data_IF_042389160591
#
_entry.id   IF_042389160591
#
_cell.length_a   1.000
_cell.length_b   1.000
_cell.length_c   1.000
_cell.angle_alpha   90.00
_cell.angle_beta   90.00
_cell.angle_gamma   90.00
#
_symmetry.space_group_name_H-M   'P 1'
#
loop_
_entity.id
_entity.type
_entity.pdbx_description
1 polymer ?
#
# COMPACT_ATOMS: atom_id res chain seq x y z
N UNK A 1 -5.08 13.06 28.16
CA UNK A 1 -6.34 12.52 27.01
C UNK A 1 -5.38 11.62 25.96
N UNK A 2 -5.53 10.54 25.46
CA UNK A 2 -5.25 10.03 23.76
C UNK A 2 -5.83 10.90 22.82
N UNK A 3 -5.40 11.22 21.51
CA UNK A 3 -6.24 11.96 20.95
C UNK A 3 -5.90 10.22 19.69
N UNK A 4 -7.20 10.17 18.95
CA UNK A 4 -7.44 9.41 18.06
C UNK A 4 -7.32 10.04 16.83
N UNK A 5 -6.09 9.45 16.12
CA UNK A 5 -6.21 9.49 14.44
C UNK A 5 -7.61 9.32 13.92
N UNK A 6 -8.16 9.80 13.46
CA UNK A 6 -9.21 9.62 12.30
C UNK A 6 -9.19 9.55 11.04
N UNK A 7 -8.84 8.42 10.57
CA UNK A 7 -8.70 7.59 9.67
C UNK A 7 -9.47 7.84 8.40
N UNK A 8 -10.87 7.23 9.29
CA UNK A 8 -11.90 7.95 7.97
C UNK A 8 -12.01 9.47 7.39
N UNK A 9 -11.95 9.94 8.31
CA UNK A 9 -11.48 11.97 8.28
C UNK A 9 -10.67 12.01 7.08
N UNK A 10 -9.43 11.39 7.62
CA UNK A 10 -8.70 12.09 6.52
C UNK A 10 -8.58 11.14 4.88
N UNK A 11 -9.08 9.66 5.29
CA UNK A 11 -9.05 9.30 3.74
C UNK A 11 -9.84 10.34 2.93
N UNK A 12 -11.54 10.94 3.65
CA UNK A 12 -12.49 11.34 3.11
C UNK A 12 -11.35 12.97 3.05
N UNK A 13 -11.07 13.24 2.85
CA UNK A 13 -10.11 14.77 2.96
C UNK A 13 -9.13 14.63 1.34
N UNK A 14 -8.85 13.41 1.51
CA UNK A 14 -7.56 13.11 0.57
C UNK A 14 -8.40 12.60 -0.36
N UNK A 15 -9.46 12.40 -0.76
CA UNK A 15 -10.48 11.69 -1.65
C UNK A 15 -10.76 12.89 -2.76
N UNK A 16 -11.50 14.15 -2.02
CA UNK A 16 -11.95 15.23 -2.58
C UNK A 16 -10.61 16.42 -2.87
N UNK A 17 -9.85 15.94 -2.46
CA UNK A 17 -8.35 17.03 -3.08
C UNK A 17 -8.36 15.88 -4.54
N UNK A 18 -8.00 14.54 -4.33
CA UNK A 18 -7.55 14.11 -5.72
C UNK A 18 -8.65 13.88 -6.69
N UNK A 19 -10.34 14.41 -6.19
CA UNK A 19 -11.30 14.37 -7.05
C UNK A 19 -11.33 15.44 -7.69
N UNK A 20 -10.81 16.89 -7.47
CA UNK A 20 -10.31 17.90 -7.54
C UNK A 20 -8.69 17.95 -8.60
N UNK A 21 -8.45 17.15 -8.34
CA UNK A 21 -6.85 17.07 -9.63
C UNK A 21 -7.10 16.25 -10.24
N UNK A 22 -8.48 15.08 -10.54
CA UNK A 22 -8.81 14.55 -11.29
C UNK A 22 -9.67 15.01 -12.29
N UNK A 23 -10.72 15.96 -12.02
CA UNK A 23 -11.48 16.80 -12.31
C UNK A 23 -10.06 17.81 -13.29
N UNK A 24 -9.28 18.51 -12.91
CA UNK A 24 -8.59 19.47 -13.72
C UNK A 24 -7.75 18.52 -14.78
N UNK A 25 -7.50 17.14 -14.57
CA UNK A 25 -6.88 16.58 -15.75
C UNK A 25 -7.72 15.97 -16.48
N UNK A 26 -9.14 15.08 -16.31
CA UNK A 26 -10.02 15.22 -17.16
C UNK A 26 -10.30 16.85 -18.48
N UNK A 27 -10.56 17.88 -18.15
CA UNK A 27 -10.34 19.46 -18.76
C UNK A 27 -9.22 18.82 -19.46
N UNK A 28 -8.30 18.73 -19.41
CA UNK A 28 -7.24 18.17 -20.13
C UNK A 28 -6.78 17.70 -21.20
N UNK A 29 -7.98 16.49 -21.25
CA UNK A 29 -7.91 15.33 -22.03
C UNK A 29 -7.70 14.06 -21.61
N UNK A 30 -6.88 13.97 -20.25
CA UNK A 30 -6.26 12.77 -19.46
C UNK A 30 -7.26 12.39 -18.77
N UNK A 31 -7.63 11.17 -18.53
CA UNK A 31 -8.58 10.11 -18.07
C UNK A 31 -7.35 9.26 -17.54
N UNK A 32 -7.56 9.00 -16.30
CA UNK A 32 -7.09 8.15 -15.08
C UNK A 32 -7.88 6.52 -15.74
N UNK A 33 -7.33 5.74 -15.54
CA UNK A 33 -7.81 4.27 -15.71
C UNK A 33 -7.20 3.09 -14.64
N UNK A 34 -7.55 2.87 -14.00
CA UNK A 34 -7.17 1.14 -12.94
C UNK A 34 -7.46 0.14 -13.33
N UNK A 35 -6.44 -0.85 -13.60
CA UNK A 35 -7.33 -2.32 -13.55
C UNK A 35 -7.16 -3.04 -12.46
N UNK A 36 -7.84 -3.29 -11.73
CA UNK A 36 -7.70 -4.76 -10.34
C UNK A 36 -8.05 -5.41 -11.06
N UNK A 37 -7.21 -6.72 -10.56
CA UNK A 37 -7.09 -8.31 -10.36
C UNK A 37 -7.74 -8.68 -9.70
N UNK A 38 -8.07 -9.90 -9.60
CA UNK A 38 -8.72 -10.46 -8.36
C UNK A 38 -8.77 -12.08 -8.88
N UNK A 39 -8.13 -12.49 -7.89
CA UNK A 39 -8.05 -14.49 -8.17
C UNK A 39 -8.87 -14.89 -7.15
N UNK A 40 -10.14 -15.74 -7.46
CA UNK A 40 -10.58 -16.69 -6.40
C UNK A 40 -11.85 -15.30 -5.58
N UNK A 41 -12.59 -15.72 -4.59
CA UNK A 41 -13.32 -15.27 -3.69
C UNK A 41 -12.78 -15.00 -2.54
N UNK A 42 -12.02 -15.13 -1.85
CA UNK A 42 -11.52 -14.79 -0.87
C UNK A 42 -12.11 -13.29 0.11
N UNK A 43 -12.89 -13.96 0.70
CA UNK A 43 -13.68 -12.37 1.63
C UNK A 43 -13.31 -11.07 1.89
N UNK A 44 -11.59 -11.04 2.12
CA UNK A 44 -11.09 -9.92 2.82
C UNK A 44 -10.61 -9.43 1.33
N UNK A 45 -10.54 -9.83 0.34
CA UNK A 45 -9.62 -9.44 -0.87
C UNK A 45 -11.19 -9.08 -1.50
N UNK A 46 -12.41 -9.62 -1.64
CA UNK A 46 -13.23 -8.90 -2.48
C UNK A 46 -14.14 -7.70 -1.41
N UNK A 47 -14.13 -6.95 -0.03
CA UNK A 47 -13.86 -6.29 0.34
C UNK A 47 -13.18 -5.19 -0.19
N UNK A 48 -11.75 -5.16 -0.24
CA UNK A 48 -10.71 -4.66 -0.42
C UNK A 48 -10.84 -3.69 -2.19
N UNK A 49 -11.39 -4.74 -2.62
CA UNK A 49 -11.57 -4.72 -4.46
C UNK A 49 -12.52 -3.77 -4.62
N UNK A 50 -13.99 -3.90 -3.91
CA UNK A 50 -14.96 -3.29 -3.72
C UNK A 50 -14.92 -1.83 -2.94
N UNK A 51 -13.99 -1.74 -2.46
CA UNK A 51 -14.01 -0.52 -1.46
C UNK A 51 -12.72 -0.21 -2.78
N UNK A 52 -11.67 -0.10 -3.18
CA UNK A 52 -11.19 0.47 -4.13
C UNK A 52 -11.91 1.00 -5.50
N UNK A 53 -12.92 0.60 -6.53
CA UNK A 53 -13.47 0.27 -6.95
C UNK A 53 -14.62 1.78 -6.69
N UNK A 54 -15.45 1.74 -5.65
CA UNK A 54 -15.73 2.65 -5.18
C UNK A 54 -15.35 4.29 -4.93
N UNK A 55 -14.03 4.07 -4.26
CA UNK A 55 -13.23 4.97 -4.32
C UNK A 55 -12.93 6.40 -5.61
N UNK A 56 -12.45 4.83 -6.95
CA UNK A 56 -12.40 5.63 -8.00
C UNK A 56 -13.33 6.07 -8.49
N UNK A 57 -14.60 5.13 -8.72
CA UNK A 57 -15.47 6.44 -8.92
C UNK A 57 -15.83 7.44 -8.11
N UNK A 58 -15.75 7.52 -6.82
CA UNK A 58 -15.87 8.94 -6.69
C UNK A 58 -14.90 10.31 -6.80
N UNK A 59 -13.52 10.03 -6.93
CA UNK A 59 -12.73 10.83 -7.71
C UNK A 59 -12.34 10.46 -9.17
N UNK A 60 -13.46 10.08 -9.61
CA UNK A 60 -13.41 9.92 -11.08
C UNK A 60 -12.39 9.07 -12.15
N UNK A 61 -11.64 8.26 -11.52
CA UNK A 61 -11.21 7.50 -12.17
C UNK A 61 -11.66 6.50 -12.41
N UNK A 62 -11.55 6.23 -13.47
CA UNK A 62 -11.87 4.82 -14.55
C UNK A 62 -11.42 3.47 -14.11
N UNK A 63 -12.39 2.58 -13.72
CA UNK A 63 -12.11 1.25 -12.14
C UNK A 63 -12.56 0.08 -13.66
N UNK A 64 -11.12 -0.60 -14.08
CA UNK A 64 -11.62 -1.92 -14.60
C UNK A 64 -11.46 -3.30 -13.64
N UNK A 65 -12.32 -3.94 -13.66
CA UNK A 65 -12.30 -4.89 -12.75
C UNK A 65 -12.52 -6.61 -13.31
N UNK A 66 -10.85 -7.54 -13.12
CA UNK A 66 -10.95 -8.83 -13.87
C UNK A 66 -10.92 -9.57 -12.63
N UNK A 67 -12.19 -9.92 -12.30
CA UNK A 67 -12.57 -11.23 -11.46
C UNK A 67 -12.50 -12.70 -11.84
N UNK A 68 -11.57 -13.16 -11.48
CA UNK A 68 -10.99 -14.77 -12.14
C UNK A 68 -11.21 -15.65 -11.31
N UNK A 69 -11.56 -16.79 -11.83
CA UNK A 69 -11.84 -18.25 -11.42
C UNK A 69 -10.63 -18.74 -10.12
N UNK A 70 -10.97 -19.10 -9.22
CA UNK A 70 -9.39 -19.87 -8.29
C UNK A 70 -8.97 -20.69 -8.93
N UNK A 71 -9.50 -21.50 -10.19
CA UNK A 71 -8.73 -22.13 -11.35
C UNK A 71 -8.08 -21.87 -12.23
N UNK A 72 -8.18 -20.64 -12.14
CA UNK A 72 -6.91 -19.68 -13.15
C UNK A 72 -6.00 -19.68 -13.02
N UNK A 73 -5.18 -19.96 -14.31
CA UNK A 73 -3.83 -20.58 -14.42
C UNK A 73 -2.97 -19.56 -14.15
N UNK A 74 -1.52 -19.68 -13.85
CA UNK A 74 -0.27 -18.51 -13.75
C UNK A 74 -0.11 -17.86 -15.22
N UNK A 75 -0.56 -18.60 -15.89
CA UNK A 75 -0.18 -18.62 -17.72
C UNK A 75 -1.35 -17.12 -17.72
N UNK A 76 -2.82 -17.55 -17.51
CA UNK A 76 -3.88 -16.98 -18.13
C UNK A 76 -3.40 -15.18 -17.48
N UNK A 77 -3.46 -15.53 -15.79
CA UNK A 77 -2.76 -14.09 -15.61
C UNK A 77 -1.48 -13.28 -16.14
N UNK A 78 -0.60 -13.88 -16.72
CA UNK A 78 0.46 -13.66 -17.08
C UNK A 78 0.00 -12.50 -18.53
N UNK A 79 -0.63 -13.29 -19.62
CA UNK A 79 -1.05 -13.01 -21.16
C UNK A 79 -1.70 -11.68 -20.29
N UNK A 80 -2.76 -11.54 -19.13
CA UNK A 80 -4.00 -10.27 -19.32
C UNK A 80 -3.03 -9.12 -18.79
N UNK A 81 -1.90 -9.61 -17.76
CA UNK A 81 -1.56 -8.57 -17.37
C UNK A 81 -0.06 -7.57 -18.67
N UNK A 82 0.08 -8.89 -19.47
CA UNK A 82 1.03 -8.43 -21.02
C UNK A 82 -0.49 -7.53 -21.85
N UNK A 83 -1.20 -7.89 -21.98
CA UNK A 83 -2.54 -7.14 -22.68
C UNK A 83 -2.89 -5.90 -21.62
N UNK A 84 -2.12 -5.69 -20.93
CA UNK A 84 -3.04 -4.20 -19.75
C UNK A 84 -1.38 -3.61 -19.62
N UNK A 85 -0.35 -3.97 -20.04
CA UNK A 85 1.05 -3.18 -19.92
C UNK A 85 1.03 -2.71 -21.19
N UNK A 86 0.29 -3.28 -22.23
CA UNK A 86 0.52 -3.08 -24.01
C UNK A 86 -0.56 -2.12 -24.16
N UNK A 87 -1.63 -1.79 -23.12
CA UNK A 87 -3.05 -0.84 -23.20
C UNK A 87 -2.34 0.54 -22.21
N UNK A 88 -2.45 1.62 -23.94
CA UNK A 88 -2.34 2.92 -23.57
C UNK A 88 -3.33 3.77 -22.45
N UNK A 89 -4.72 3.59 -22.14
CA UNK A 89 -5.54 3.48 -21.69
C UNK A 89 -5.46 3.00 -20.30
N UNK A 90 -4.96 1.90 -19.87
CA UNK A 90 -4.38 1.58 -18.73
C UNK A 90 -3.25 2.29 -17.98
N UNK A 91 -3.42 3.03 -16.92
CA UNK A 91 -2.20 3.97 -16.56
C UNK A 91 -1.98 3.56 -14.90
N UNK A 92 -2.55 1.86 -14.59
CA UNK A 92 -2.49 1.21 -13.50
C UNK A 92 -2.45 0.28 -13.12
N UNK A 93 -2.18 -1.09 -12.97
CA UNK A 93 -2.55 -2.45 -12.80
C UNK A 93 -2.18 -2.60 -11.32
N UNK A 94 -2.87 -3.49 -10.53
CA UNK A 94 -3.22 -3.83 -9.34
C UNK A 94 -3.70 -5.10 -9.21
N UNK A 95 -2.70 -6.35 -9.10
CA UNK A 95 -3.34 -7.56 -8.62
C UNK A 95 -3.29 -8.04 -7.06
N UNK A 96 -4.78 -7.79 -6.38
CA UNK A 96 -4.83 -7.89 -5.10
C UNK A 96 -4.44 -9.15 -4.80
N UNK A 97 -3.28 -9.24 -3.87
CA UNK A 97 -2.79 -10.38 -2.60
C UNK A 97 -4.06 -10.51 -1.71
N UNK A 98 -4.12 -12.26 -1.06
CA UNK A 98 -2.76 -13.48 -1.65
C UNK A 98 -3.84 -13.70 -3.04
N UNK A 99 -2.30 -14.34 -3.71
CA UNK A 99 -3.07 -15.03 -4.62
C UNK A 99 -3.24 -16.37 -4.26
N UNK A 100 -3.92 -17.86 -5.13
CA UNK A 100 -4.13 -19.15 -4.71
C UNK A 100 -3.01 -18.92 -5.01
N UNK A 101 -2.24 -20.76 -4.28
CA UNK A 101 -1.00 -20.83 -3.73
C UNK A 101 -0.16 -21.87 -5.37
N UNK A 102 -1.34 -22.00 -6.48
CA UNK A 102 -0.69 -22.89 -7.60
C UNK A 102 -0.64 -21.36 -8.05
N UNK A 103 -0.12 -20.18 -7.81
CA UNK A 103 0.30 -19.26 -8.49
C UNK A 103 1.57 -18.63 -7.75
N UNK A 104 2.49 -18.62 -8.69
CA UNK A 104 3.85 -17.73 -7.89
C UNK A 104 3.39 -16.09 -8.18
N UNK A 105 3.52 -15.46 -6.70
CA UNK A 105 3.22 -13.99 -6.76
C UNK A 105 4.16 -13.07 -7.38
N UNK A 106 5.06 -13.61 -6.84
CA UNK A 106 6.63 -12.99 -7.07
C UNK A 106 6.51 -12.93 -8.56
N UNK A 107 6.05 -14.28 -9.99
CA UNK A 107 6.28 -13.78 -11.26
C UNK A 107 5.23 -13.05 -11.22
N UNK A 108 3.94 -12.99 -10.89
CA UNK A 108 2.57 -11.81 -11.19
C UNK A 108 3.40 -10.67 -11.11
N UNK A 109 3.90 -9.89 -10.01
CA UNK A 109 4.04 -8.58 -9.60
C UNK A 109 5.67 -8.25 -10.64
N UNK A 110 6.32 -9.27 -11.14
CA UNK A 110 7.56 -9.08 -11.28
C UNK A 110 7.11 -8.47 -13.02
N UNK A 111 5.77 -8.96 -13.49
CA UNK A 111 5.22 -9.01 -14.65
C UNK A 111 4.73 -7.49 -15.16
N UNK A 112 4.08 -6.99 -14.11
CA UNK A 112 3.68 -5.84 -14.50
C UNK A 112 4.72 -4.56 -14.41
N UNK A 113 4.52 -3.73 -15.91
CA UNK A 113 5.25 -2.89 -16.19
C UNK A 113 5.46 -1.72 -14.80
N UNK A 114 6.57 -1.50 -14.50
CA UNK A 114 6.81 -0.65 -13.17
C UNK A 114 6.31 0.68 -13.21
N UNK A 115 6.10 1.19 -14.58
CA UNK A 115 4.92 2.64 -14.48
C UNK A 115 3.77 2.63 -14.58
N UNK A 116 2.95 1.13 -14.17
CA UNK A 116 1.56 0.61 -13.87
C UNK A 116 1.39 0.18 -12.73
N UNK A 117 2.54 -0.03 -11.83
CA UNK A 117 2.57 -1.33 -10.70
C UNK A 117 2.21 -0.06 -9.57
N UNK A 118 0.72 -0.01 -9.76
CA UNK A 118 0.33 1.00 -8.41
C UNK A 118 0.85 1.01 -6.79
N UNK A 119 0.92 -0.53 -6.68
CA UNK A 119 1.15 -1.14 -5.13
C UNK A 119 2.42 -0.86 -5.04
N UNK A 120 3.94 -0.35 -5.92
CA UNK A 120 5.15 -0.32 -5.72
C UNK A 120 5.43 -1.76 -5.19
N UNK A 121 5.28 -2.65 -5.74
CA UNK A 121 5.51 -3.83 -5.06
C UNK A 121 6.64 -4.77 -6.29
N UNK A 122 7.28 -4.53 -7.19
CA UNK A 122 8.13 -4.42 -8.30
C UNK A 122 9.32 -4.38 -7.28
N UNK A 123 10.84 -5.15 -8.38
CA UNK A 123 11.99 -4.69 -7.78
C UNK A 123 12.57 -3.27 -7.96
N UNK A 124 11.67 -2.51 -9.07
CA UNK A 124 12.00 -1.26 -9.76
C UNK A 124 11.18 -0.38 -8.75
N UNK A 125 9.78 -0.46 -8.30
CA UNK A 125 9.35 0.36 -7.37
C UNK A 125 10.23 0.37 -6.04
N UNK A 126 10.33 -1.08 -5.37
CA UNK A 126 11.29 -0.63 -4.41
C UNK A 126 12.76 -0.51 -4.21
N UNK A 127 13.14 -0.70 -5.76
CA UNK A 127 14.90 -0.26 -5.62
C UNK A 127 14.58 1.56 -5.84
N UNK A 128 13.27 2.03 -6.55
CA UNK A 128 13.17 3.66 -6.62
C UNK A 128 13.32 3.93 -5.13
N UNK A 129 12.27 3.26 -4.59
CA UNK A 129 12.30 3.87 -2.88
C UNK A 129 13.14 4.07 -2.66
N UNK A 130 14.15 2.79 -2.18
CA UNK A 130 15.15 2.88 -1.11
C UNK A 130 16.15 4.04 -1.74
N UNK A 131 16.47 4.31 -2.94
CA UNK A 131 17.21 5.14 -3.34
C UNK A 131 16.47 7.02 -3.38
N UNK A 132 15.23 6.82 -3.36
CA UNK A 132 14.53 8.29 -3.19
C UNK A 132 14.19 8.91 -4.40
N UNK A 133 14.32 7.86 -5.44
CA UNK A 133 13.65 8.49 -6.41
C UNK A 133 11.65 8.62 -6.73
N UNK A 134 11.49 9.21 -7.48
CA UNK A 134 10.22 9.01 -7.99
C UNK A 134 9.67 7.64 -8.47
N UNK A 135 8.40 7.59 -7.95
CA UNK A 135 7.98 5.91 -8.26
C UNK A 135 6.70 5.78 -7.23
N UNK A 136 5.97 4.60 -7.61
CA UNK A 136 4.39 4.72 -6.79
C UNK A 136 5.50 4.02 -5.21
N UNK A 137 4.75 3.94 -4.22
CA UNK A 137 4.38 3.74 -3.31
C UNK A 137 3.74 2.65 -2.44
N UNK A 138 3.95 1.78 -1.84
CA UNK A 138 3.04 0.51 -1.11
C UNK A 138 2.14 1.21 -0.42
N UNK A 139 0.81 1.19 -0.92
CA UNK A 139 -0.54 2.51 0.22
C UNK A 139 -0.69 2.71 1.32
N UNK A 140 -0.39 1.42 1.83
CA UNK A 140 -0.39 1.30 3.18
C UNK A 140 0.46 1.75 4.42
N UNK A 141 2.11 1.50 4.03
CA UNK A 141 2.96 2.66 4.28
C UNK A 141 2.88 4.20 3.93
N UNK A 142 2.41 4.28 2.57
CA UNK A 142 2.29 5.62 2.16
C UNK A 142 1.02 6.49 3.13
N UNK A 143 -0.15 5.68 3.25
CA UNK A 143 -1.31 6.02 3.57
C UNK A 143 -0.98 6.45 5.83
N UNK A 144 -0.11 5.79 5.79
CA UNK A 144 0.31 5.53 7.45
C UNK A 144 1.05 7.39 7.94
N UNK A 145 1.87 7.60 6.66
CA UNK A 145 3.12 8.67 6.31
C UNK A 145 1.84 9.82 6.44
N UNK A 146 0.49 9.92 5.46
CA UNK A 146 -0.40 10.50 5.48
C UNK A 146 -1.40 10.83 6.94
N UNK A 147 -1.66 9.82 7.63
CA UNK A 147 -2.14 9.64 8.91
C UNK A 147 -1.14 10.73 9.53
N UNK A 148 0.02 10.50 10.20
CA UNK A 148 1.24 10.85 10.69
C UNK A 148 0.99 12.81 10.45
N UNK A 149 0.84 13.00 8.79
CA UNK A 149 1.55 14.53 8.60
C UNK A 149 -0.22 15.16 9.19
N UNK A 150 -1.38 14.27 8.37
CA UNK A 150 -2.31 15.75 8.93
C UNK A 150 -3.43 15.42 10.20
N UNK A 151 -2.32 14.86 10.83
CA UNK A 151 -2.65 14.62 12.59
C UNK A 151 -1.42 15.51 13.27
N UNK A 152 -0.62 16.65 12.62
CA UNK A 152 0.36 17.04 12.92
C UNK A 152 1.08 16.38 14.02
N UNK A 153 1.83 15.13 13.61
CA UNK A 153 2.85 14.37 13.99
C UNK A 153 3.99 14.36 13.21
N UNK A 154 4.76 15.03 13.83
CA UNK A 154 6.29 15.34 14.19
C UNK A 154 6.93 14.32 13.86
N UNK A 155 7.88 13.66 12.52
CA UNK A 155 8.28 12.48 12.24
C UNK A 155 9.87 12.84 12.50
N UNK A 156 10.35 14.23 12.03
CA UNK A 156 11.95 14.44 11.94
C UNK A 156 12.27 14.48 13.47
N UNK A 157 13.55 13.51 13.10
CA UNK A 157 14.63 13.41 14.36
C UNK A 157 13.98 12.27 15.40
N UNK A 158 12.55 11.53 14.72
CA UNK A 158 12.06 10.99 16.08
C UNK A 158 12.31 9.55 15.76
N UNK A 159 12.72 8.84 17.14
CA UNK A 159 12.76 7.46 16.97
C UNK A 159 11.38 6.53 16.73
N UNK A 160 11.36 5.70 15.70
CA UNK A 160 10.67 5.40 15.19
C UNK A 160 10.60 3.84 15.28
N UNK A 161 9.92 2.41 15.72
CA UNK A 161 9.76 1.08 15.80
C UNK A 161 8.86 0.60 14.86
N UNK A 162 9.10 0.00 13.70
CA UNK A 162 8.40 -0.82 13.13
C UNK A 162 8.50 -2.24 13.23
N UNK A 163 7.38 -2.69 13.78
CA UNK A 163 7.42 -3.90 14.43
C UNK A 163 6.36 -4.85 13.08
N UNK A 164 7.27 -5.62 12.44
CA UNK A 164 7.15 -6.26 11.22
C UNK A 164 8.31 -5.70 10.11
N UNK A 165 8.45 -7.22 9.04
CA UNK A 165 9.42 -7.02 7.94
C UNK A 165 9.29 -7.46 6.78
N UNK A 166 7.82 -7.54 6.55
CA UNK A 166 7.10 -8.01 5.32
C UNK A 166 7.67 -7.53 4.11
N UNK A 167 7.51 -7.94 2.80
CA UNK A 167 7.55 -6.77 1.57
C UNK A 167 7.20 -5.82 1.38
N UNK A 168 5.76 -6.14 1.62
CA UNK A 168 4.53 -5.45 1.03
C UNK A 168 4.15 -4.12 2.40
N UNK A 169 5.10 -4.38 3.65
CA UNK A 169 4.16 -2.76 4.65
C UNK A 169 5.54 -2.61 5.54
N UNK A 170 6.26 -3.84 6.09
CA UNK A 170 7.20 -3.61 7.05
C UNK A 170 8.57 -2.99 6.75
N UNK A 171 9.16 -3.52 5.53
CA UNK A 171 9.94 -3.10 4.79
C UNK A 171 9.96 -1.46 4.22
N UNK A 172 8.70 -1.59 3.52
CA UNK A 172 8.34 -0.18 3.05
C UNK A 172 8.13 1.47 3.95
N UNK A 173 7.26 0.48 5.35
CA UNK A 173 7.44 1.30 5.81
C UNK A 173 8.32 2.17 6.61
N UNK A 174 9.56 1.09 6.71
CA UNK A 174 11.02 1.36 7.68
C UNK A 174 11.35 2.67 6.68
N UNK A 175 11.59 2.41 5.16
CA UNK A 175 12.21 3.26 4.35
C UNK A 175 11.19 4.78 4.12
N UNK A 176 9.86 4.67 4.23
CA UNK A 176 9.09 5.67 4.43
C UNK A 176 9.35 6.59 5.57
N UNK A 177 9.34 6.41 6.97
CA UNK A 177 9.81 6.94 7.61
C UNK A 177 11.30 7.37 7.93
N UNK A 178 12.24 6.66 7.45
CA UNK A 178 13.90 7.24 7.08
C UNK A 178 13.68 8.45 5.98
N UNK A 179 12.63 8.43 5.04
CA UNK A 179 12.72 9.32 4.07
C UNK A 179 12.08 10.49 4.62
N UNK A 180 11.13 10.07 6.21
CA UNK A 180 11.08 11.54 6.31
C UNK A 180 11.91 11.66 7.50
N UNK A 181 13.23 11.58 7.68
CA UNK A 181 13.88 11.85 8.90
C UNK A 181 13.99 11.12 10.36
N UNK A 182 12.62 10.06 10.39
CA UNK A 182 12.69 9.48 11.48
C UNK A 182 14.23 8.54 11.33
N UNK A 183 14.57 8.32 12.83
CA UNK A 183 15.77 7.37 13.13
C UNK A 183 14.62 5.93 13.35
N UNK A 184 14.69 5.10 12.71
CA UNK A 184 14.33 4.08 12.44
C UNK A 184 15.00 2.20 13.00
N UNK A 185 14.13 1.98 13.99
CA UNK A 185 14.16 -0.04 14.43
C UNK A 185 13.35 -0.67 13.68
N UNK A 186 13.77 -1.31 13.21
CA UNK A 186 12.82 -2.76 12.46
C UNK A 186 13.18 -3.53 13.42
N UNK A 187 11.21 -4.40 14.28
CA UNK A 187 11.50 -5.27 15.05
C UNK A 187 10.75 -6.37 14.23
N UNK A 188 11.06 -7.82 15.13
CA UNK A 188 10.82 -9.06 13.95
C UNK A 188 10.85 -10.04 15.07
N UNK A 189 10.30 -11.15 14.77
CA UNK A 189 10.11 -12.48 15.29
C UNK A 189 11.39 -12.88 16.55
N UNK A 190 12.75 -12.87 15.54
CA UNK A 190 14.17 -12.74 16.52
C UNK A 190 14.45 -11.91 16.87
N UNK A 191 13.73 -10.34 17.45
CA UNK A 191 14.03 -9.20 18.25
C UNK A 191 14.29 -9.64 19.53
N UNK A 192 15.01 -9.34 19.91
CA UNK A 192 15.36 -9.84 21.21
C UNK A 192 14.94 -8.46 22.30
N UNK A 193 14.04 -8.87 23.79
CA UNK A 193 13.53 -7.15 24.47
C UNK A 193 12.47 -6.19 23.73
N UNK A 194 11.66 -7.12 22.48
CA UNK A 194 10.93 -6.26 21.73
C UNK A 194 9.96 -5.23 22.86
N UNK A 195 9.81 -5.17 24.46
CA UNK A 195 9.08 -4.40 24.80
C UNK A 195 9.40 -3.37 25.08
N UNK A 196 11.10 -3.92 25.49
CA UNK A 196 11.93 -2.74 25.76
C UNK A 196 12.13 -1.59 24.61
N UNK A 197 12.42 -2.22 23.54
CA UNK A 197 12.79 -1.35 22.49
C UNK A 197 10.97 -0.71 21.90
N UNK A 198 10.22 -0.90 22.01
CA UNK A 198 8.95 -0.61 21.49
C UNK A 198 8.58 0.60 22.65
N UNK A 199 8.82 0.44 23.90
CA UNK A 199 8.45 1.79 25.02
C UNK A 199 9.44 2.81 24.87
N UNK A 200 11.05 2.83 24.37
CA UNK A 200 11.08 4.11 23.75
C UNK A 200 11.22 4.56 22.89
N UNK A 201 10.15 3.99 21.80
CA UNK A 201 9.83 4.84 20.48
C UNK A 201 8.76 5.69 21.14
N UNK A 202 9.13 6.71 20.11
CA UNK A 202 8.17 8.27 19.89
C UNK A 202 7.06 7.55 18.94
N UNK A 203 7.29 7.12 18.08
CA UNK A 203 6.59 6.71 17.33
C UNK A 203 6.12 4.65 16.82
N UNK A 204 5.20 4.07 17.29
CA UNK A 204 4.93 2.63 17.25
C UNK A 204 4.28 2.36 15.81
N UNK A 205 4.40 1.24 15.03
CA UNK A 205 4.31 1.05 13.63
C UNK A 205 4.06 -0.20 13.73
N UNK A 206 2.62 -1.12 14.33
CA UNK A 206 2.70 -2.38 14.21
C UNK A 206 2.17 -2.95 12.91
N UNK A 207 2.92 -4.16 11.77
CA UNK A 207 2.11 -4.63 10.79
C UNK A 207 2.84 -5.89 11.12
N UNK A 208 2.17 -6.94 11.77
CA UNK A 208 2.60 -8.68 11.90
C UNK A 208 1.10 -9.07 11.74
N UNK A 209 -0.10 -8.24 11.36
CA UNK A 209 -1.61 -8.77 11.17
C UNK A 209 -1.81 -10.27 12.64
N UNK A 210 -1.05 -9.46 13.59
CA UNK A 210 -1.77 -10.70 14.60
C UNK A 210 -2.19 -9.51 15.82
N UNK A 211 -3.47 -9.89 16.10
CA UNK A 211 -4.86 -8.64 16.92
C UNK A 211 -3.86 -9.13 18.77
N UNK A 212 -3.97 -8.10 19.31
CA UNK A 212 -3.43 -8.25 20.60
C UNK A 212 -1.91 -8.51 20.76
N UNK A 213 -1.43 -8.41 19.95
CA UNK A 213 0.12 -8.79 19.68
C UNK A 213 0.61 -7.76 20.99
N UNK A 214 0.80 -6.37 20.72
CA UNK A 214 1.08 -4.76 21.36
C UNK A 214 -0.21 -4.73 21.88
N UNK A 215 -0.33 -5.00 23.29
CA UNK A 215 -1.34 -4.44 24.25
C UNK A 215 -1.05 -3.28 24.66
N UNK A 216 -0.35 -3.48 26.12
CA UNK A 216 -0.02 -2.36 26.96
C UNK A 216 1.88 -2.09 26.58
N UNK A 217 2.16 -2.97 26.00
CA UNK A 217 3.77 -2.89 25.46
C UNK A 217 4.11 -1.02 25.77
N UNK A 218 3.32 -0.91 24.35
CA UNK A 218 4.32 0.57 24.31
C UNK A 218 3.51 2.07 25.03
N UNK A 219 2.68 2.01 26.59
CA UNK A 219 2.25 3.01 26.92
C UNK A 219 2.20 2.11 28.60
N UNK A 220 3.79 2.92 28.99
CA UNK A 220 3.22 3.25 30.71
C UNK A 220 2.56 4.44 30.95
#
# INVERSE_FOLDING_TARGET
MANLIDGKLISTQIKDELKEEVTELKKKGIEGCLAVIQVGNDPASSVYVRNKKKACEYVGIKSLSYELAEETTEDEILKLIEKLNADSSVNGILCQLPLPKHIDEDKVIDAIDPKKDVDGFSPQSVGAMVIGKPGFLPCTPAGIIQLLKRSNIDIDGKSCVVVGRSNIVGKPMSLLMLRENATVTVCHSHTKDLKDVCKNADILIVAIGKPKFIDEIGRA
#
